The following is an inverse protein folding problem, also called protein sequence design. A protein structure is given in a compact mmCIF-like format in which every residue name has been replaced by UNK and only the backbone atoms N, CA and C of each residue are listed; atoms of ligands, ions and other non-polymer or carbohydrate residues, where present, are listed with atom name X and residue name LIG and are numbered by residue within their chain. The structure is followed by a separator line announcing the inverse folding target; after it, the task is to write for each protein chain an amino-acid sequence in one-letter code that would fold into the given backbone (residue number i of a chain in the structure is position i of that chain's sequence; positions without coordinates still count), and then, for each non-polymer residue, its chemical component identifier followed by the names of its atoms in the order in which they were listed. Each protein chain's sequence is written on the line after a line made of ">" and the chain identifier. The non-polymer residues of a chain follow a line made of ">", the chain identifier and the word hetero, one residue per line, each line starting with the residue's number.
data_IF_330881140542
#
_entry.id   IF_330881140542
#
_cell.length_a   1.000
_cell.length_b   1.000
_cell.length_c   1.000
_cell.angle_alpha   90.00
_cell.angle_beta   90.00
_cell.angle_gamma   90.00
#
_symmetry.space_group_name_H-M   'P 1'
#
loop_
_entity.id
_entity.type
_entity.pdbx_description
1 polymer ?
#
# COMPACT_ATOMS: atom_id res chain seq x y z
N UNK A 1 -41.71 3.94 57.57
CA UNK A 1 -40.50 3.03 57.16
C UNK A 1 -40.62 2.74 55.90
N UNK A 2 -42.05 2.34 55.26
CA UNK A 2 -42.23 1.97 53.57
C UNK A 2 -41.68 2.24 52.90
N UNK A 3 -41.45 4.38 52.90
CA UNK A 3 -40.94 4.88 52.22
C UNK A 3 -39.54 5.22 51.80
N UNK A 4 -39.00 4.15 52.91
CA UNK A 4 -37.55 4.20 52.87
C UNK A 4 -36.87 3.46 51.70
N UNK A 5 -38.19 2.19 51.64
CA UNK A 5 -37.65 1.24 51.07
C UNK A 5 -37.61 1.09 49.28
N UNK A 6 -38.67 2.23 49.29
CA UNK A 6 -39.37 2.35 47.78
C UNK A 6 -38.21 3.21 47.33
N UNK A 7 -37.60 4.03 47.85
CA UNK A 7 -36.46 5.11 47.11
C UNK A 7 -35.20 4.35 47.48
N UNK A 8 -34.66 3.14 48.42
CA UNK A 8 -33.41 2.78 47.98
C UNK A 8 -33.82 1.63 47.07
N UNK A 9 -34.98 1.03 46.44
CA UNK A 9 -35.17 0.16 45.51
C UNK A 9 -35.01 1.12 43.72
N UNK A 10 -35.35 2.33 43.80
CA UNK A 10 -35.31 2.95 42.57
C UNK A 10 -34.00 3.49 42.93
N UNK A 11 -32.93 4.04 43.29
CA UNK A 11 -31.43 4.52 43.58
C UNK A 11 -30.79 2.83 42.94
N UNK A 12 -31.05 1.98 43.48
CA UNK A 12 -30.48 0.39 42.72
C UNK A 12 -30.63 0.44 41.68
N UNK A 13 -32.11 0.26 41.02
CA UNK A 13 -32.32 0.21 39.70
C UNK A 13 -31.43 1.36 38.58
N UNK A 14 -31.43 2.34 38.87
CA UNK A 14 -30.78 4.20 38.02
C UNK A 14 -29.28 3.28 38.17
N UNK A 15 -28.36 2.97 39.52
CA UNK A 15 -27.26 2.66 39.24
C UNK A 15 -27.08 1.56 38.57
N UNK A 16 -27.93 0.59 38.17
CA UNK A 16 -27.73 -0.66 37.51
C UNK A 16 -28.10 -0.29 36.36
N UNK A 17 -28.79 0.82 35.89
CA UNK A 17 -28.73 1.04 34.14
C UNK A 17 -27.62 2.05 33.79
N UNK A 18 -27.15 2.86 34.78
CA UNK A 18 -25.78 3.59 34.56
C UNK A 18 -24.73 2.33 34.35
N UNK A 19 -24.63 1.31 35.09
CA UNK A 19 -23.70 0.17 34.37
C UNK A 19 -23.87 -0.03 33.35
N UNK A 20 -25.07 -0.67 32.97
CA UNK A 20 -25.81 -0.94 31.42
C UNK A 20 -25.13 0.17 30.26
N UNK A 21 -25.24 1.27 30.55
CA UNK A 21 -24.89 2.54 29.54
C UNK A 21 -23.45 2.59 29.74
N UNK A 22 -22.87 2.24 30.83
CA UNK A 22 -21.27 2.36 30.95
C UNK A 22 -20.91 1.13 29.88
N UNK A 23 -21.20 0.31 30.05
CA UNK A 23 -20.86 -1.21 29.13
C UNK A 23 -21.13 -1.06 28.04
N UNK A 24 -22.64 -0.62 27.50
CA UNK A 24 -23.01 -0.09 26.44
C UNK A 24 -21.79 0.40 25.30
N UNK A 25 -21.38 1.90 26.10
CA UNK A 25 -20.57 2.85 25.76
C UNK A 25 -19.20 2.51 25.83
N UNK A 26 -18.70 1.36 26.33
CA UNK A 26 -17.65 0.66 26.12
C UNK A 26 -17.55 -0.47 25.02
N UNK A 27 -18.95 -0.92 24.84
CA UNK A 27 -18.43 -1.76 23.79
C UNK A 27 -19.00 -1.13 22.74
N UNK A 28 -19.41 -0.16 21.84
CA UNK A 28 -19.40 0.74 21.32
C UNK A 28 -18.01 1.34 20.71
N UNK A 29 -17.52 2.05 21.96
CA UNK A 29 -16.50 2.62 21.78
C UNK A 29 -14.83 1.25 21.42
N UNK A 30 -14.90 0.00 21.54
CA UNK A 30 -14.50 -1.02 21.24
C UNK A 30 -14.74 -1.44 19.69
N UNK A 31 -15.95 -1.24 19.22
CA UNK A 31 -16.55 -1.67 17.66
C UNK A 31 -16.15 -0.76 16.73
N UNK A 32 -16.02 0.97 17.34
CA UNK A 32 -15.67 2.11 16.64
C UNK A 32 -13.99 1.55 16.43
N UNK A 33 -13.17 1.65 17.45
CA UNK A 33 -11.65 0.93 17.32
C UNK A 33 -11.62 -0.05 16.38
N UNK A 34 -11.92 -1.10 16.51
CA UNK A 34 -12.20 -2.14 15.59
C UNK A 34 -12.26 -1.81 13.91
N UNK A 35 -13.60 -1.17 13.58
CA UNK A 35 -13.79 -0.26 12.42
C UNK A 35 -12.70 0.46 12.29
N UNK A 36 -12.40 1.23 12.68
CA UNK A 36 -11.03 2.18 12.48
C UNK A 36 -9.83 1.48 12.05
N UNK A 37 -9.34 0.78 13.30
CA UNK A 37 -8.71 -0.42 12.28
C UNK A 37 -8.39 -1.31 11.34
N UNK A 38 -9.65 -1.95 11.31
CA UNK A 38 -9.92 -2.36 9.77
C UNK A 38 -10.07 -1.38 8.59
N UNK A 39 -10.45 -0.35 8.41
CA UNK A 39 -10.65 0.80 7.63
C UNK A 39 -8.69 1.35 7.37
N UNK A 40 -8.34 1.73 8.59
CA UNK A 40 -6.82 1.64 8.28
C UNK A 40 -5.95 0.80 7.58
N UNK A 41 -6.50 -0.78 7.93
CA UNK A 41 -6.06 -1.56 7.07
C UNK A 41 -5.88 -2.14 6.28
N UNK A 42 -7.54 -1.88 5.66
CA UNK A 42 -7.74 -1.66 4.03
C UNK A 42 -7.55 -0.29 3.65
N UNK A 43 -7.46 0.47 4.10
CA UNK A 43 -5.99 2.11 3.29
C UNK A 43 -4.87 1.41 2.71
N UNK A 44 -4.53 0.75 4.12
CA UNK A 44 -3.25 0.46 4.00
C UNK A 44 -2.70 -0.86 2.67
N UNK A 45 -3.71 -1.60 2.59
CA UNK A 45 -3.51 -2.40 1.37
C UNK A 45 -3.80 -1.89 0.16
N UNK A 46 -4.45 -0.99 -0.07
CA UNK A 46 -4.62 -0.32 -1.24
C UNK A 46 -3.79 0.50 -1.60
N UNK A 47 -3.27 1.23 -0.70
CA UNK A 47 -1.84 2.03 -0.80
C UNK A 47 -0.91 1.15 -0.75
N UNK A 48 -0.72 -0.15 -0.70
CA UNK A 48 0.73 -0.77 -0.81
C UNK A 48 0.67 -1.53 -2.39
N UNK A 49 -0.56 -1.16 -2.70
CA UNK A 49 -1.30 -2.03 -4.11
C UNK A 49 -0.74 -0.98 -4.91
N UNK A 50 -0.98 0.53 -4.81
CA UNK A 50 -0.91 1.46 -5.85
C UNK A 50 1.12 1.79 -6.08
N UNK A 51 1.10 1.74 -4.55
CA UNK A 51 3.33 1.72 -4.86
C UNK A 51 3.48 0.60 -5.40
N UNK A 52 3.19 -0.77 -5.10
CA UNK A 52 3.68 -1.55 -6.11
C UNK A 52 3.72 -2.01 -7.20
N UNK A 53 2.28 -0.99 -8.23
CA UNK A 53 2.39 -0.32 -9.58
C UNK A 53 3.55 0.51 -9.78
N UNK A 54 3.25 1.48 -9.33
CA UNK A 54 4.50 2.78 -9.59
C UNK A 54 5.86 1.88 -9.01
N UNK A 55 6.33 0.94 -8.29
CA UNK A 55 8.03 0.47 -8.15
C UNK A 55 7.75 -0.65 -9.68
N UNK A 56 6.61 -1.10 -10.24
CA UNK A 56 6.81 -2.29 -11.37
C UNK A 56 7.00 -1.45 -12.63
N UNK A 57 6.53 0.29 -12.55
CA UNK A 57 6.35 1.20 -13.48
C UNK A 57 8.16 2.04 -13.30
N UNK A 58 8.46 2.38 -12.49
CA UNK A 58 9.96 2.69 -12.31
C UNK A 58 10.73 1.86 -13.15
N UNK A 59 10.92 0.40 -12.50
CA UNK A 59 12.11 -0.55 -12.50
C UNK A 59 11.45 -1.09 -14.12
N UNK A 60 10.61 -0.68 -14.53
CA UNK A 60 10.64 -0.90 -16.39
C UNK A 60 11.47 0.83 -17.05
N UNK A 61 10.82 1.57 -16.59
CA UNK A 61 10.90 2.81 -16.97
C UNK A 61 12.45 3.28 -16.69
N UNK A 62 13.09 3.08 -15.37
CA UNK A 62 14.79 3.60 -15.34
C UNK A 62 15.31 3.13 -15.53
N UNK A 63 16.00 1.80 -16.63
CA UNK A 63 16.47 1.20 -16.82
C UNK A 63 16.80 2.24 -18.90
N UNK A 64 15.21 1.73 -18.97
CA UNK A 64 14.90 2.20 -20.75
C UNK A 64 15.44 4.08 -20.55
N UNK A 65 14.68 4.49 -19.89
CA UNK A 65 15.60 5.86 -19.86
C UNK A 65 16.45 6.30 -19.61
N UNK A 66 17.41 5.45 -18.84
CA UNK A 66 18.67 5.88 -18.75
C UNK A 66 19.98 5.25 -20.04
N UNK A 67 19.09 4.13 -20.99
CA UNK A 67 19.55 3.80 -21.92
C UNK A 67 19.51 5.43 -23.20
N UNK A 68 17.85 5.42 -23.25
CA UNK A 68 17.55 6.89 -23.85
C UNK A 68 18.52 7.78 -23.90
N UNK A 69 18.76 7.96 -22.44
CA UNK A 69 19.22 9.65 -21.70
C UNK A 69 20.87 9.17 -22.50
N UNK A 70 21.72 8.17 -22.37
CA UNK A 70 23.09 7.75 -22.69
C UNK A 70 22.97 8.28 -24.22
N UNK A 71 22.27 7.68 -24.93
CA UNK A 71 21.98 7.64 -26.76
C UNK A 71 21.45 8.92 -26.97
N UNK A 72 20.44 10.08 -25.99
CA UNK A 72 20.34 11.05 -26.61
C UNK A 72 21.49 12.30 -26.04
N UNK A 73 22.57 12.00 -25.74
CA UNK A 73 23.93 12.54 -25.24
C UNK A 73 24.45 12.59 -26.73
N UNK A 74 24.96 14.07 -27.08
CA UNK A 74 25.67 13.97 -28.74
C UNK A 74 27.08 13.50 -28.26
N UNK A 75 27.59 12.56 -28.17
CA UNK A 75 29.02 11.70 -28.28
C UNK A 75 29.71 11.70 -29.27
N UNK A 76 29.92 12.66 -29.88
CA UNK A 76 30.58 12.65 -30.91
C UNK A 76 32.07 11.62 -31.14
N UNK A 77 32.17 11.07 -29.90
CA UNK A 77 33.44 9.77 -29.85
C UNK A 77 32.97 8.76 -28.76
N UNK A 78 32.19 7.88 -29.10
CA UNK A 78 31.64 6.68 -28.82
C UNK A 78 32.37 5.40 -29.45
N UNK A 79 33.30 5.10 -28.83
CA UNK A 79 34.36 3.83 -29.32
C UNK A 79 33.84 2.65 -29.40
N UNK A 80 31.81 2.65 -28.71
CA UNK A 80 31.32 1.53 -29.19
C UNK A 80 30.73 1.50 -30.56
N UNK A 81 30.90 2.80 -31.00
CA UNK A 81 30.30 2.58 -32.00
C UNK A 81 30.52 2.64 -33.60
N UNK A 82 32.12 2.17 -33.47
CA UNK A 82 33.13 1.71 -34.20
C UNK A 82 32.37 0.13 -34.83
N UNK A 83 32.09 -0.50 -33.78
CA UNK A 83 31.24 -2.00 -33.79
C UNK A 83 30.24 -1.80 -34.46
N UNK A 84 29.83 -2.65 -35.99
CA UNK A 84 28.38 -2.84 -36.47
C UNK A 84 27.63 -3.34 -35.48
N UNK A 85 27.60 -3.77 -34.58
CA UNK A 85 27.32 -4.27 -33.68
C UNK A 85 26.25 -3.54 -32.31
N UNK A 86 27.13 -2.33 -32.19
CA UNK A 86 27.04 -2.12 -30.42
C UNK A 86 25.39 -1.00 -30.22
N UNK A 87 25.21 -0.46 -31.76
CA UNK A 87 23.54 0.02 -31.70
C UNK A 87 22.49 -0.98 -31.19
N UNK A 88 22.72 -2.17 -32.16
CA UNK A 88 22.16 -3.38 -32.37
C UNK A 88 21.56 -4.04 -30.86
N UNK A 89 22.88 -4.38 -29.71
CA UNK A 89 22.87 -4.30 -28.43
C UNK A 89 22.10 -3.78 -27.43
N UNK A 90 22.77 -2.37 -27.83
CA UNK A 90 21.86 -1.31 -26.97
C UNK A 90 20.38 -1.84 -27.30
N UNK A 91 19.96 -1.53 -28.19
CA UNK A 91 18.65 -2.39 -28.10
C UNK A 91 18.10 -3.50 -27.45
N UNK A 92 19.12 -4.53 -27.59
CA UNK A 92 18.68 -5.44 -27.25
C UNK A 92 18.87 -5.44 -25.52
N UNK A 93 19.98 -4.55 -24.89
CA UNK A 93 19.81 -4.32 -23.67
C UNK A 93 18.39 -3.79 -23.31
N UNK A 94 17.51 -3.14 -23.79
CA UNK A 94 16.82 -1.93 -23.65
C UNK A 94 15.86 -2.84 -23.04
N UNK A 95 15.45 -3.83 -24.80
CA UNK A 95 14.82 -4.83 -24.78
C UNK A 95 14.64 -6.19 -23.42
N UNK A 96 15.76 -6.05 -23.38
CA UNK A 96 15.97 -7.30 -22.16
C UNK A 96 16.17 -6.73 -20.52
N UNK A 97 16.15 -5.62 -20.63
CA UNK A 97 16.00 -4.77 -19.57
C UNK A 97 14.69 -4.14 -18.95
N UNK A 98 13.68 -4.36 -19.62
CA UNK A 98 12.24 -4.09 -19.92
C UNK A 98 11.34 -5.62 -19.76
N UNK A 99 11.94 -6.42 -20.24
CA UNK A 99 11.82 -7.55 -20.57
C UNK A 99 11.75 -8.60 -19.22
N UNK A 100 13.21 -8.46 -18.47
CA UNK A 100 13.15 -8.56 -17.28
C UNK A 100 12.60 -8.70 -16.07
N UNK A 101 12.11 -7.53 -15.85
CA UNK A 101 11.13 -6.61 -14.39
C UNK A 101 9.82 -7.73 -15.29
N UNK A 102 9.41 -7.33 -16.29
CA UNK A 102 7.81 -8.05 -16.99
C UNK A 102 7.93 -9.34 -16.40
N UNK A 103 8.94 -10.47 -16.79
CA UNK A 103 8.70 -11.74 -16.88
C UNK A 103 9.19 -12.27 -14.86
N UNK A 104 9.60 -11.27 -14.65
CA UNK A 104 10.12 -12.17 -13.09
C UNK A 104 8.58 -11.69 -11.84
N UNK A 105 7.78 -10.11 -12.26
CA UNK A 105 6.58 -9.88 -12.07
C UNK A 105 5.70 -10.77 -12.40
N UNK A 106 5.53 -11.22 -13.40
CA UNK A 106 4.68 -12.79 -13.97
C UNK A 106 4.91 -14.19 -12.65
N UNK A 107 6.28 -14.15 -13.03
CA UNK A 107 6.46 -15.05 -12.02
C UNK A 107 6.26 -15.14 -10.76
N UNK A 108 6.51 -14.45 -9.88
CA UNK A 108 5.90 -13.90 -8.85
C UNK A 108 4.68 -14.13 -8.29
N UNK A 109 3.80 -14.34 -9.45
CA UNK A 109 2.10 -14.63 -9.42
C UNK A 109 1.55 -12.95 -8.64
N UNK A 110 1.86 -12.04 -9.21
CA UNK A 110 1.94 -10.63 -8.59
C UNK A 110 0.61 -9.65 -9.30
N UNK A 111 0.77 -10.46 -10.52
CA UNK A 111 -0.50 -10.45 -11.67
C UNK A 111 -1.63 -11.02 -11.36
#
# INVERSE_FOLDING_TARGET
>A
MAADKDTTAMLKSMARDIDSLTDHSSYISANIGFLLDSSLGMITIEQNAIIKIFSIAAVVLLPSTLVASIYGMNFRFMPELDWPLGYSMAICLMVLAALLPYLWFKRQGWL
#
